data_IF_430025181430
#
_entry.id   IF_430025181430
#
_cell.length_a   1.000
_cell.length_b   1.000
_cell.length_c   1.000
_cell.angle_alpha   90.00
_cell.angle_beta   90.00
_cell.angle_gamma   90.00
#
_symmetry.space_group_name_H-M   'P 1'
#
loop_
_entity.id
_entity.type
_entity.pdbx_description
1 polymer ?
#
# COMPACT_ATOMS: atom_id res chain seq x y z
N UNK A 1 7.78 18.95 -12.58
CA UNK A 1 7.92 19.80 -12.02
C UNK A 1 6.98 20.73 -11.44
N UNK A 2 5.75 20.05 -11.21
CA UNK A 2 4.65 20.18 -10.45
C UNK A 2 4.77 20.21 -8.80
N UNK A 3 5.07 18.54 -8.90
CA UNK A 3 5.31 18.51 -7.72
C UNK A 3 6.06 19.61 -6.23
N UNK A 4 7.43 19.77 -6.59
CA UNK A 4 7.96 20.50 -6.48
C UNK A 4 7.62 21.60 -5.76
N UNK A 5 6.82 22.38 -6.22
CA UNK A 5 6.01 23.72 -5.96
C UNK A 5 5.38 23.68 -4.69
N UNK A 6 4.45 22.15 -4.96
CA UNK A 6 3.45 21.88 -3.63
C UNK A 6 4.04 21.35 -2.53
N UNK A 7 5.15 20.55 -2.47
CA UNK A 7 5.97 20.11 -1.15
C UNK A 7 6.73 21.89 -0.74
N UNK A 8 6.77 22.60 -1.41
CA UNK A 8 7.63 23.81 -1.03
C UNK A 8 6.50 24.68 -0.31
N UNK A 9 5.53 24.75 -0.69
CA UNK A 9 4.44 25.53 -0.18
C UNK A 9 3.71 24.84 0.84
N UNK A 10 3.42 23.51 1.54
CA UNK A 10 2.97 23.44 2.50
C UNK A 10 4.05 23.26 3.45
N UNK A 11 5.12 23.21 3.28
CA UNK A 11 6.24 23.47 3.82
C UNK A 11 6.62 25.21 4.70
N UNK A 12 6.10 25.88 3.34
CA UNK A 12 6.23 26.97 4.14
C UNK A 12 4.83 27.75 5.23
N UNK A 13 3.58 26.58 4.55
CA UNK A 13 2.40 26.76 5.54
C UNK A 13 2.14 26.97 6.96
N UNK A 14 3.44 25.29 7.32
CA UNK A 14 3.38 25.20 8.27
C UNK A 14 5.23 25.66 9.09
N UNK A 15 5.56 26.71 8.39
CA UNK A 15 6.68 27.67 9.17
C UNK A 15 5.88 28.77 9.78
N UNK A 16 4.16 29.47 9.03
CA UNK A 16 3.68 30.40 8.88
C UNK A 16 2.82 29.91 10.39
N UNK A 17 2.10 28.45 10.15
CA UNK A 17 1.15 28.01 11.34
C UNK A 17 1.35 26.58 11.27
N UNK A 18 2.26 26.17 12.42
CA UNK A 18 2.12 25.13 13.18
C UNK A 18 1.92 23.83 13.29
N UNK A 19 0.13 24.31 13.28
CA UNK A 19 -0.93 23.85 13.44
C UNK A 19 -1.71 23.20 12.24
N UNK A 20 -1.17 23.96 10.99
CA UNK A 20 -2.20 23.96 10.13
C UNK A 20 -2.04 22.62 9.75
N UNK A 21 -2.94 21.69 9.84
CA UNK A 21 -3.63 20.61 9.01
C UNK A 21 -3.59 20.17 7.93
N UNK A 22 -4.10 21.44 6.99
CA UNK A 22 -3.98 20.81 6.09
C UNK A 22 -2.79 20.56 5.21
N UNK A 23 -1.93 21.27 5.72
CA UNK A 23 -0.14 21.67 5.03
C UNK A 23 0.58 20.21 5.36
N UNK A 24 -0.18 19.95 6.91
CA UNK A 24 0.87 18.72 7.92
C UNK A 24 -0.13 17.66 6.96
N UNK A 25 -0.99 17.72 6.71
CA UNK A 25 -1.93 16.49 5.55
C UNK A 25 -1.61 16.02 4.28
N UNK A 26 -1.83 17.27 3.43
CA UNK A 26 -0.54 17.68 2.26
C UNK A 26 1.03 17.18 2.06
N UNK A 27 1.98 17.70 3.12
CA UNK A 27 2.96 17.11 3.07
C UNK A 27 3.18 15.63 3.53
N UNK A 28 2.48 15.01 4.12
CA UNK A 28 2.33 13.54 4.70
C UNK A 28 1.74 12.80 3.43
N UNK A 29 1.01 13.23 2.98
CA UNK A 29 0.84 12.27 1.18
C UNK A 29 1.20 12.82 0.35
N UNK A 30 2.49 13.97 0.18
CA UNK A 30 2.94 13.89 -0.77
C UNK A 30 4.38 13.48 -0.38
N UNK A 31 4.81 12.84 0.78
CA UNK A 31 5.90 11.83 1.09
C UNK A 31 5.81 10.34 1.29
N UNK A 32 4.46 10.24 1.59
CA UNK A 32 3.94 8.88 1.31
C UNK A 32 3.74 8.23 -0.57
N UNK A 33 3.64 8.90 -1.19
CA UNK A 33 4.00 8.76 -2.53
C UNK A 33 4.95 7.80 -2.88
N UNK A 34 6.05 6.71 -2.62
CA UNK A 34 6.07 5.67 -3.33
C UNK A 34 6.44 4.14 -2.69
N UNK A 35 6.47 4.25 -1.55
CA UNK A 35 6.70 2.94 -0.75
C UNK A 35 6.48 3.05 0.95
N UNK A 36 5.61 3.19 1.60
CA UNK A 36 4.54 3.19 2.65
C UNK A 36 3.99 2.51 3.15
N UNK A 37 4.20 1.19 3.41
CA UNK A 37 3.29 0.23 3.95
C UNK A 37 2.05 0.67 4.83
N UNK A 38 2.35 1.28 5.07
CA UNK A 38 1.28 1.73 6.49
C UNK A 38 0.45 2.41 5.59
N UNK A 39 0.57 2.96 4.77
CA UNK A 39 -0.31 4.03 3.66
C UNK A 39 -0.74 2.78 3.02
N UNK A 40 -0.72 1.53 2.54
CA UNK A 40 -0.90 0.41 1.62
C UNK A 40 -1.58 0.06 2.71
N UNK A 41 -1.58 -0.48 3.87
CA UNK A 41 -2.66 -1.07 4.59
C UNK A 41 -3.63 -0.65 5.12
N UNK A 42 -3.31 0.44 4.91
CA UNK A 42 -4.77 1.79 5.29
C UNK A 42 -5.59 1.68 4.25
N UNK A 43 -5.19 1.83 3.52
CA UNK A 43 -6.42 1.80 1.89
C UNK A 43 -6.48 0.06 1.73
N UNK A 44 -5.73 -0.82 1.95
CA UNK A 44 -6.09 -2.48 1.79
C UNK A 44 -7.53 -2.34 3.00
N UNK A 45 -7.18 -1.93 4.30
CA UNK A 45 -8.19 -2.38 5.12
C UNK A 45 -9.37 -1.36 4.69
N UNK A 46 -9.29 -0.40 4.05
CA UNK A 46 -10.79 0.13 3.47
C UNK A 46 -11.36 -0.70 2.29
N UNK A 47 -10.63 -1.50 1.64
CA UNK A 47 -11.19 -2.38 0.51
C UNK A 47 -11.50 -3.69 1.99
N UNK A 48 -13.23 -4.21 1.07
CA UNK A 48 -13.67 -5.16 1.49
C UNK A 48 -13.28 -6.36 1.09
N UNK A 49 -12.83 -6.38 -0.41
CA UNK A 49 -12.46 -7.63 -0.51
C UNK A 49 -11.08 -8.12 0.12
N UNK A 50 -10.24 -6.69 0.07
CA UNK A 50 -8.95 -7.58 0.13
C UNK A 50 -8.69 -7.67 1.75
N UNK A 51 -9.55 -6.91 2.65
CA UNK A 51 -9.97 -7.12 3.86
C UNK A 51 -10.50 -9.13 4.22
N UNK A 52 -11.18 -9.45 3.47
CA UNK A 52 -11.47 -10.64 3.04
C UNK A 52 -10.37 -11.44 2.65
N UNK A 53 -9.44 -11.70 1.90
CA UNK A 53 -8.88 -12.37 1.31
C UNK A 53 -7.44 -12.21 2.35
N UNK A 54 -7.06 -11.06 3.02
CA UNK A 54 -6.44 -11.44 4.40
C UNK A 54 -6.96 -11.88 5.73
N UNK A 55 -7.95 -12.17 5.54
CA UNK A 55 -8.54 -12.83 6.68
C UNK A 55 -8.71 -14.57 6.14
N UNK A 56 -8.57 -14.82 4.86
CA UNK A 56 -8.18 -16.10 4.31
C UNK A 56 -7.20 -17.04 4.73
N UNK A 57 -7.47 -18.30 5.31
CA UNK A 57 -6.37 -19.22 5.49
C UNK A 57 -5.48 -19.73 5.00
N UNK A 58 -6.12 -20.13 3.32
CA UNK A 58 -5.01 -20.31 2.08
C UNK A 58 -4.20 -19.05 2.01
N UNK A 59 -4.77 -18.16 2.02
CA UNK A 59 -3.39 -16.88 1.50
C UNK A 59 -2.51 -16.73 2.64
N UNK A 60 -2.95 -16.86 3.65
CA UNK A 60 -2.08 -16.80 4.78
C UNK A 60 -1.16 -17.49 4.88
N UNK A 61 -1.38 -18.62 4.79
CA UNK A 61 -0.40 -20.19 4.12
C UNK A 61 0.40 -19.78 2.95
N UNK A 62 0.16 -19.01 2.13
CA UNK A 62 0.36 -18.27 0.60
C UNK A 62 1.34 -17.60 1.09
N UNK A 63 1.19 -16.48 1.58
CA UNK A 63 2.25 -15.49 2.20
C UNK A 63 2.87 -15.95 3.30
N UNK A 64 3.01 -16.77 3.50
CA UNK A 64 4.14 -17.53 4.43
C UNK A 64 5.39 -18.29 3.36
N UNK A 65 4.85 -19.02 2.57
CA UNK A 65 5.27 -19.33 1.64
C UNK A 65 5.70 -18.41 0.41
N UNK A 66 5.27 -17.58 0.67
CA UNK A 66 6.01 -16.29 -0.38
C UNK A 66 7.41 -16.34 -0.44
N UNK A 67 8.26 -16.43 1.32
CA UNK A 67 9.72 -16.95 1.32
C UNK A 67 10.01 -17.57 -0.06
N UNK A 68 9.23 -19.11 -0.63
CA UNK A 68 9.93 -20.31 -1.17
C UNK A 68 9.27 -19.78 -3.34
N UNK A 69 9.87 -19.58 -4.17
CA UNK A 69 9.42 -19.08 -5.18
C UNK A 69 8.73 -19.99 -5.91
N UNK A 70 8.96 -21.42 -5.49
CA UNK A 70 8.77 -22.43 -6.49
C UNK A 70 7.16 -22.33 -5.63
N UNK A 71 6.50 -22.60 -4.38
CA UNK A 71 5.17 -22.90 -3.81
C UNK A 71 4.79 -21.81 -4.40
N UNK A 72 5.14 -20.36 -4.68
CA UNK A 72 4.36 -19.43 -5.02
C UNK A 72 4.30 -19.59 -6.24
N UNK A 73 4.72 -19.82 -7.08
CA UNK A 73 4.63 -19.97 -8.51
C UNK A 73 3.52 -21.20 -8.94
N UNK A 74 3.37 -22.00 -7.90
CA UNK A 74 2.29 -23.59 -7.76
C UNK A 74 1.32 -22.74 -7.71
N UNK A 75 0.78 -21.47 -6.88
CA UNK A 75 -0.24 -20.93 -5.93
C UNK A 75 -0.93 -19.77 -7.48
N UNK A 76 0.25 -19.64 -7.72
CA UNK A 76 -0.22 -18.78 -8.83
C UNK A 76 -0.80 -19.33 -10.16
N UNK A 77 -0.81 -20.68 -10.22
CA UNK A 77 -1.55 -21.30 -11.50
C UNK A 77 -2.90 -21.51 -10.90
N UNK A 78 -2.97 -21.67 -9.67
CA UNK A 78 -4.46 -21.46 -9.22
C UNK A 78 -5.53 -19.86 -9.95
N UNK A 79 -6.16 -20.02 -10.62
CA UNK A 79 -6.77 -17.90 -11.66
C UNK A 79 -7.22 -17.57 -10.04
N UNK A 80 -7.83 -18.13 -9.43
CA UNK A 80 -8.76 -17.89 -7.91
C UNK A 80 -7.48 -17.06 -7.18
N UNK A 81 -6.51 -18.09 -6.51
CA UNK A 81 -5.17 -17.55 -6.33
C UNK A 81 -4.38 -16.16 -6.72
N UNK A 82 -4.19 -16.20 -7.86
CA UNK A 82 -3.59 -15.06 -8.36
C UNK A 82 -4.48 -13.78 -8.34
N UNK A 83 -5.72 -14.07 -9.06
CA UNK A 83 -6.39 -12.71 -8.44
C UNK A 83 -6.52 -12.14 -6.81
N UNK A 84 -6.85 -12.78 -6.27
CA UNK A 84 -6.64 -12.64 -4.78
C UNK A 84 -5.19 -11.79 -4.87
N UNK A 85 -3.94 -13.06 -4.85
CA UNK A 85 -2.54 -12.02 -5.07
C UNK A 85 -2.63 -10.78 -5.97
N UNK A 86 -3.05 -10.38 -7.10
CA UNK A 86 -3.10 -9.22 -7.92
C UNK A 86 -3.58 -7.79 -7.14
N UNK A 87 -4.77 -8.33 -6.32
CA UNK A 87 -5.36 -7.49 -6.02
C UNK A 87 -4.75 -6.99 -4.26
N UNK A 88 -3.73 -8.17 -4.15
CA UNK A 88 -3.05 -6.93 -3.08
C UNK A 88 -2.13 -6.52 -3.47
N UNK A 89 -1.40 -6.63 -4.14
CA UNK A 89 -0.50 -5.87 -5.07
C UNK A 89 -0.88 -4.45 -5.66
N UNK A 90 -1.67 -4.95 -6.33
CA UNK A 90 -2.68 -3.20 -6.64
C UNK A 90 -2.40 -2.57 -5.73
N UNK A 91 -3.35 -3.04 -4.10
CA UNK A 91 -3.14 -2.46 -2.99
C UNK A 91 -1.70 -2.27 -2.01
N UNK A 92 -1.23 -2.14 -3.03
CA UNK A 92 0.75 -2.24 -2.80
C UNK A 92 0.87 -2.25 -1.17
N UNK A 93 -0.15 -3.82 -0.83
CA UNK A 93 0.55 -4.45 0.22
C UNK A 93 1.69 -5.60 0.24
N UNK A 94 1.94 -5.99 -0.89
CA UNK A 94 2.90 -7.14 -1.29
C UNK A 94 3.54 -6.84 -2.69
N UNK A 95 4.71 -6.63 -3.00
CA UNK A 95 5.45 -6.20 -4.20
C UNK A 95 6.27 -7.57 -4.17
N UNK A 96 6.84 -7.92 -5.43
CA UNK A 96 7.56 -8.53 -6.06
C UNK A 96 8.50 -8.06 -6.37
N UNK A 97 9.75 -8.46 -5.07
CA UNK A 97 11.37 -7.52 -5.32
C UNK A 97 12.46 -8.79 -5.79
#
# INVERSE_FOLDING_TARGET
>A
MHDFYVLQSFRKALELDPDCSEAREGLSQSYTNDDDPEAARKRAMNDPEIASILSDPAMRLILDQMSDPTALRAHLNNPEIASKLMKLIDAGLISFR
#
